data_IF_024419501336
#
_entry.id   IF_024419501336
#
_cell.length_a   1.000
_cell.length_b   1.000
_cell.length_c   1.000
_cell.angle_alpha   90.00
_cell.angle_beta   90.00
_cell.angle_gamma   90.00
#
_symmetry.space_group_name_H-M   'P 1'
#
loop_
_entity.id
_entity.type
_entity.pdbx_description
1 polymer ?
#
# COMPACT_ATOMS: atom_id res chain seq x y z
N UNK A 1 18.55 55.67 -12.57
CA UNK A 1 17.77 54.82 -11.39
C UNK A 1 16.29 54.86 -11.89
N UNK A 2 16.38 52.95 -11.77
CA UNK A 2 15.11 52.36 -12.16
C UNK A 2 14.13 52.45 -10.65
N UNK A 3 12.95 52.24 -10.63
CA UNK A 3 12.15 52.34 -9.27
C UNK A 3 12.88 50.56 -8.68
N UNK A 4 12.85 50.18 -7.47
CA UNK A 4 12.47 49.14 -7.26
C UNK A 4 11.39 48.27 -7.47
N UNK A 5 11.44 47.33 -8.59
CA UNK A 5 10.38 46.38 -8.30
C UNK A 5 9.31 46.02 -7.09
N UNK A 6 8.76 45.91 -6.71
CA UNK A 6 7.71 45.84 -5.72
C UNK A 6 7.38 43.99 -5.57
N UNK A 7 8.54 43.69 -4.10
CA UNK A 7 8.81 42.36 -3.76
C UNK A 7 7.28 42.22 -4.20
N UNK A 8 7.39 40.43 -4.56
CA UNK A 8 5.28 40.04 -4.40
C UNK A 8 6.20 39.63 -3.08
N UNK A 9 4.55 39.93 -1.94
CA UNK A 9 4.15 39.91 -1.11
C UNK A 9 4.32 38.37 -1.43
N UNK A 10 4.80 37.39 -0.36
CA UNK A 10 4.68 36.22 -0.05
C UNK A 10 3.14 35.80 0.62
N UNK A 11 2.15 35.83 -0.20
CA UNK A 11 0.48 35.28 0.69
C UNK A 11 1.30 34.20 1.78
N UNK A 12 0.21 34.40 2.50
CA UNK A 12 0.42 33.32 4.17
C UNK A 12 0.16 31.88 2.96
N UNK A 13 0.96 31.24 3.71
CA UNK A 13 0.56 29.74 3.42
C UNK A 13 -0.49 29.55 3.12
N UNK A 14 -1.73 28.66 2.19
CA UNK A 14 -2.60 28.47 2.05
C UNK A 14 -2.94 27.35 2.46
N UNK A 15 -4.05 27.08 3.31
CA UNK A 15 -4.27 25.72 4.09
C UNK A 15 -6.06 25.30 4.08
N UNK A 16 -6.21 24.39 3.46
CA UNK A 16 -7.62 23.71 3.56
C UNK A 16 -8.14 23.36 5.15
N UNK A 17 -9.22 23.55 5.55
CA UNK A 17 -9.91 22.68 6.72
C UNK A 17 -11.30 22.43 6.49
N UNK A 18 -11.30 21.43 7.25
CA UNK A 18 -12.98 20.41 7.39
C UNK A 18 -13.87 21.83 7.38
N UNK A 19 -14.95 21.40 6.77
CA UNK A 19 -15.91 22.71 7.31
C UNK A 19 -17.02 22.44 9.00
N UNK A 20 -16.45 21.14 9.31
CA UNK A 20 -17.17 20.65 10.47
C UNK A 20 -16.45 19.91 11.50
N UNK A 21 -15.46 19.56 11.14
CA UNK A 21 -14.22 18.86 11.91
C UNK A 21 -13.59 19.86 13.77
N UNK A 22 -14.26 18.87 14.93
CA UNK A 22 -13.56 19.09 16.37
C UNK A 22 -12.00 18.75 16.91
N UNK A 23 -11.74 19.15 17.43
CA UNK A 23 -10.47 18.51 18.23
C UNK A 23 -10.63 17.13 18.38
N UNK A 24 -9.49 16.05 17.88
CA UNK A 24 -9.66 15.30 18.37
C UNK A 24 -10.00 14.28 16.40
N UNK A 25 -10.59 14.99 16.11
CA UNK A 25 -11.61 14.25 14.67
C UNK A 25 -10.09 13.79 13.31
N UNK A 26 -8.88 14.48 13.98
CA UNK A 26 -7.82 13.87 13.37
C UNK A 26 -7.53 14.25 11.49
N UNK A 27 -8.29 15.46 10.93
CA UNK A 27 -8.35 15.91 9.43
C UNK A 27 -7.31 15.63 9.68
N UNK A 28 -6.95 15.44 8.12
CA UNK A 28 -5.22 14.99 7.49
C UNK A 28 -4.56 13.87 7.46
N UNK A 29 -5.15 12.93 9.00
CA UNK A 29 -4.53 11.97 8.67
C UNK A 29 -3.64 11.23 7.96
N UNK A 30 -4.85 11.15 6.72
CA UNK A 30 -4.25 10.72 5.20
C UNK A 30 -5.05 11.77 4.40
N UNK A 31 -4.39 11.66 3.15
CA UNK A 31 -4.92 12.70 2.28
C UNK A 31 -4.20 11.93 0.47
N UNK A 32 -5.21 12.35 -0.43
CA UNK A 32 -4.44 11.68 -1.66
C UNK A 32 -4.85 13.19 -3.10
N UNK A 33 -4.31 13.34 -3.69
CA UNK A 33 -4.17 14.37 -4.48
C UNK A 33 -4.21 13.54 -6.05
N UNK A 34 -4.55 14.26 -6.90
CA UNK A 34 -4.88 14.00 -8.43
C UNK A 34 -3.82 13.72 -9.46
N UNK A 35 -3.86 13.61 -10.04
CA UNK A 35 -2.81 13.36 -11.27
C UNK A 35 -1.74 15.25 -11.81
N UNK A 36 -3.30 15.89 -12.37
CA UNK A 36 -3.56 17.35 -11.86
C UNK A 36 -3.02 17.83 -11.41
N UNK A 37 -3.03 17.93 -9.49
CA UNK A 37 -2.90 18.03 -8.93
C UNK A 37 -3.81 19.38 -8.47
N UNK A 38 -5.36 19.32 -8.98
CA UNK A 38 -6.64 19.70 -8.35
C UNK A 38 -7.70 19.75 -8.07
N UNK A 39 -7.36 18.02 -7.66
CA UNK A 39 -8.32 17.50 -6.59
C UNK A 39 -7.35 16.60 -5.31
N UNK A 40 -7.91 17.33 -4.54
CA UNK A 40 -7.72 16.45 -3.21
C UNK A 40 -8.62 16.25 -2.12
N UNK A 41 -8.62 15.16 -1.69
CA UNK A 41 -8.72 14.39 -0.85
C UNK A 41 -8.36 13.91 0.64
N UNK A 42 -9.57 14.56 2.32
CA UNK A 42 -8.29 14.64 3.26
C UNK A 42 -9.29 13.92 3.86
N UNK A 43 -9.11 12.93 5.06
CA UNK A 43 -9.56 12.69 6.15
C UNK A 43 -9.42 13.28 7.29
N UNK A 44 -10.47 12.44 7.98
CA UNK A 44 -10.94 12.62 9.40
C UNK A 44 -11.37 11.59 9.86
N UNK A 45 -11.02 10.57 10.23
CA UNK A 45 -11.33 8.69 10.48
C UNK A 45 -12.21 8.82 11.75
N UNK A 46 -11.82 9.92 12.74
CA UNK A 46 -12.97 10.29 14.21
C UNK A 46 -13.99 11.14 14.06
N UNK A 47 -14.18 11.63 12.95
CA UNK A 47 -15.22 12.36 12.51
C UNK A 47 -16.81 11.76 13.19
N UNK A 48 -17.42 12.41 13.43
CA UNK A 48 -18.97 11.57 13.99
C UNK A 48 -19.73 11.31 12.82
N UNK A 49 -20.79 10.90 12.18
CA UNK A 49 -21.46 11.02 11.31
C UNK A 49 -22.51 11.27 12.07
N UNK A 50 -23.04 12.54 12.53
CA UNK A 50 -24.41 12.73 12.76
C UNK A 50 -24.17 12.46 14.37
N UNK A 51 -25.17 11.51 15.02
CA UNK A 51 -24.99 10.78 16.42
C UNK A 51 -24.07 9.74 16.33
N UNK A 52 -23.28 9.47 15.10
CA UNK A 52 -22.45 7.99 15.01
C UNK A 52 -21.11 8.82 15.47
N UNK A 53 -20.74 8.15 16.54
CA UNK A 53 -19.61 9.06 17.30
C UNK A 53 -18.60 7.71 16.28
N UNK A 54 -17.06 8.71 15.76
CA UNK A 54 -16.12 7.94 15.25
C UNK A 54 -16.27 7.36 13.99
N UNK A 55 -17.52 7.57 13.09
CA UNK A 55 -17.82 6.48 12.06
C UNK A 55 -16.57 7.02 11.33
N UNK A 56 -16.21 8.45 11.13
CA UNK A 56 -15.13 8.62 9.98
C UNK A 56 -15.54 9.60 8.69
N UNK A 57 -15.04 10.34 7.99
CA UNK A 57 -15.32 11.69 7.05
C UNK A 57 -14.52 11.68 6.33
N UNK A 58 -14.32 11.15 4.60
CA UNK A 58 -13.53 12.43 3.95
C UNK A 58 -14.03 13.93 3.04
N UNK A 59 -12.85 14.20 2.89
CA UNK A 59 -13.31 15.98 2.44
C UNK A 59 -12.64 15.75 0.97
N UNK A 60 -13.51 16.20 0.18
CA UNK A 60 -13.06 16.46 -1.16
C UNK A 60 -12.67 17.87 -1.23
N UNK A 61 -11.68 18.64 -2.22
CA UNK A 61 -11.60 20.02 -2.11
C UNK A 61 -11.04 20.00 -3.60
N UNK A 62 -11.26 20.66 -4.61
CA UNK A 62 -11.27 21.40 -5.89
C UNK A 62 -10.34 22.28 -5.87
N UNK A 63 -9.04 22.55 -6.98
CA UNK A 63 -8.68 23.75 -6.89
C UNK A 63 -9.17 24.33 -8.05
N UNK A 64 -9.11 25.92 -7.88
CA UNK A 64 -9.37 26.94 -9.26
C UNK A 64 -8.43 28.03 -9.07
N UNK A 65 -7.65 28.51 -10.15
CA UNK A 65 -7.00 29.94 -10.20
C UNK A 65 -6.08 29.90 -8.76
N UNK A 66 -5.42 29.10 -8.18
CA UNK A 66 -5.10 28.49 -7.41
C UNK A 66 -5.30 28.61 -6.23
N UNK A 67 -6.34 28.67 -5.81
CA UNK A 67 -7.02 28.94 -4.52
C UNK A 67 -8.00 27.82 -4.24
N UNK A 68 -7.86 26.82 -3.56
CA UNK A 68 -8.54 25.68 -2.85
C UNK A 68 -10.23 25.71 -1.83
N UNK A 69 -11.32 25.31 -2.63
CA UNK A 69 -12.70 25.22 -2.08
C UNK A 69 -12.70 23.77 -1.60
N UNK A 70 -13.79 23.90 -0.37
CA UNK A 70 -14.17 22.08 -0.18
C UNK A 70 -15.52 22.03 -1.55
N UNK A 71 -15.41 20.94 -1.87
CA UNK A 71 -15.93 20.85 -3.00
C UNK A 71 -17.30 19.44 -2.28
N UNK A 72 -17.06 18.08 -1.19
CA UNK A 72 -17.77 17.61 -1.08
C UNK A 72 -16.97 17.08 0.43
N UNK A 73 -18.06 16.66 0.93
CA UNK A 73 -17.95 15.82 2.04
C UNK A 73 -19.11 14.68 2.10
N UNK A 74 -18.04 13.73 2.32
CA UNK A 74 -18.50 11.94 2.04
C UNK A 74 -18.43 11.08 3.55
N UNK A 75 -19.42 10.66 3.95
CA UNK A 75 -19.38 9.07 4.72
C UNK A 75 -19.88 7.94 4.36
N UNK A 76 -19.60 6.80 5.26
CA UNK A 76 -19.97 5.47 4.42
C UNK A 76 -21.50 5.93 4.60
N UNK A 77 -22.30 4.68 3.64
CA UNK A 77 -23.48 4.35 3.30
C UNK A 77 -24.27 3.67 4.42
N UNK A 78 -23.25 2.81 5.28
CA UNK A 78 -24.28 2.10 6.89
C UNK A 78 -22.52 2.56 7.82
N UNK A 79 -23.02 3.71 8.61
CA UNK A 79 -22.14 4.39 9.18
C UNK A 79 -22.19 3.32 10.64
N UNK A 80 -21.44 3.04 11.15
CA UNK A 80 -21.04 1.91 12.40
C UNK A 80 -20.15 3.17 13.28
N UNK A 81 -20.24 3.10 14.47
CA UNK A 81 -19.45 3.17 15.71
C UNK A 81 -18.20 3.01 15.53
N UNK A 82 -16.97 3.89 15.49
CA UNK A 82 -15.63 3.23 15.38
C UNK A 82 -15.28 2.68 14.14
N UNK A 83 -16.02 2.54 12.79
CA UNK A 83 -15.71 2.44 11.60
C UNK A 83 -14.46 2.21 11.41
N UNK A 84 -14.16 3.71 11.23
CA UNK A 84 -13.11 4.83 11.18
C UNK A 84 -12.83 4.92 9.65
N UNK A 85 -14.47 5.59 8.94
CA UNK A 85 -14.41 5.54 7.50
C UNK A 85 -13.01 7.04 7.29
N UNK A 86 -12.31 6.26 6.04
CA UNK A 86 -11.36 7.46 5.97
C UNK A 86 -10.55 6.96 6.52
N UNK A 87 -9.99 5.47 6.91
CA UNK A 87 -8.77 5.36 7.15
C UNK A 87 -7.58 5.56 6.52
N UNK A 88 -7.85 5.05 5.55
CA UNK A 88 -7.25 5.11 4.31
C UNK A 88 -7.99 5.82 3.00
N UNK A 89 -7.61 6.44 1.83
CA UNK A 89 -7.89 7.01 0.98
C UNK A 89 -6.58 7.04 -0.62
N UNK A 90 -7.19 6.83 -1.72
CA UNK A 90 -6.82 6.54 -3.19
C UNK A 90 -7.86 7.75 -3.89
N UNK A 91 -6.77 8.34 -4.70
CA UNK A 91 -7.28 9.17 -5.63
C UNK A 91 -6.97 8.82 -7.01
N UNK A 92 -7.70 8.59 -8.05
CA UNK A 92 -7.15 7.80 -9.51
C UNK A 92 -6.90 9.83 -10.06
N UNK A 93 -5.97 9.55 -11.25
CA UNK A 93 -5.24 10.70 -12.33
C UNK A 93 -5.92 11.72 -12.19
N UNK A 94 -7.36 11.30 -12.86
CA UNK A 94 -8.58 12.39 -13.23
C UNK A 94 -8.88 12.94 -12.05
N UNK A 95 -9.36 12.30 -10.48
CA UNK A 95 -8.93 13.34 -9.57
C UNK A 95 -11.23 12.73 -9.55
N UNK A 96 -11.68 12.03 -10.44
CA UNK A 96 -12.95 11.59 -10.41
C UNK A 96 -13.32 10.00 -9.92
N UNK A 97 -12.14 9.37 -9.78
CA UNK A 97 -12.62 8.07 -8.93
C UNK A 97 -11.68 8.25 -7.13
N UNK A 98 -12.46 7.80 -6.56
CA UNK A 98 -11.93 8.15 -4.99
C UNK A 98 -12.03 6.61 -4.49
N UNK A 99 -11.52 5.57 -3.83
CA UNK A 99 -11.30 4.73 -2.44
C UNK A 99 -10.83 4.80 -1.23
N UNK A 100 -11.92 4.48 -0.23
CA UNK A 100 -11.80 4.98 0.84
C UNK A 100 -11.96 3.87 1.78
N UNK A 101 -10.95 3.80 2.72
CA UNK A 101 -11.34 2.54 3.26
C UNK A 101 -11.70 2.49 4.92
N UNK A 102 -12.47 1.62 5.47
CA UNK A 102 -13.18 1.67 6.53
C UNK A 102 -12.82 0.28 8.05
N UNK A 103 -11.24 0.09 8.03
CA UNK A 103 -11.14 -0.99 8.69
C UNK A 103 -11.75 -2.34 9.35
N UNK A 104 -12.54 -0.89 10.30
CA UNK A 104 -13.31 -1.24 11.45
C UNK A 104 -14.79 -1.46 11.16
N UNK A 105 -15.33 -1.22 9.44
CA UNK A 105 -16.17 -1.67 9.27
C UNK A 105 -16.91 -3.34 9.76
N UNK A 106 -17.89 -3.30 10.15
CA UNK A 106 -18.79 -4.51 10.87
C UNK A 106 -19.61 -5.23 9.76
N UNK A 107 -19.29 -5.91 8.78
CA UNK A 107 -19.98 -6.86 8.36
C UNK A 107 -19.62 -8.45 7.61
N UNK A 108 -20.95 -9.33 7.51
CA UNK A 108 -20.13 -10.57 6.93
C UNK A 108 -20.48 -10.74 5.78
N UNK A 109 -20.86 -9.31 5.10
CA UNK A 109 -20.83 -9.25 2.96
C UNK A 109 -19.56 -9.54 2.55
N UNK A 110 -19.93 -10.25 1.43
CA UNK A 110 -18.39 -10.78 0.52
C UNK A 110 -18.34 -9.92 -0.51
N UNK A 111 -17.47 -9.99 -1.32
CA UNK A 111 -16.92 -9.65 -2.55
C UNK A 111 -17.66 -8.13 -2.92
N UNK A 112 -18.17 -7.80 -3.73
CA UNK A 112 -18.29 -6.20 -4.24
C UNK A 112 -19.89 -6.43 -4.54
N UNK A 113 -20.63 -5.40 -3.59
CA UNK A 113 -22.21 -4.74 -3.74
C UNK A 113 -21.76 -3.75 -4.37
N UNK A 114 -22.63 -3.36 -5.63
CA UNK A 114 -22.50 -2.16 -6.36
C UNK A 114 -23.91 -1.16 -5.69
N UNK A 115 -23.25 -0.01 -5.91
CA UNK A 115 -23.95 1.01 -5.29
C UNK A 115 -23.77 0.91 -3.83
N UNK A 116 -24.78 1.65 -3.09
CA UNK A 116 -25.58 2.01 -1.47
C UNK A 116 -25.80 0.61 -0.73
N UNK A 117 -24.68 0.47 0.02
CA UNK A 117 -25.42 -0.85 1.21
C UNK A 117 -26.07 0.30 2.61
N UNK A 118 -27.25 0.29 3.18
CA UNK A 118 -27.43 0.47 4.34
C UNK A 118 -27.18 -0.47 5.38
N UNK A 119 -27.32 0.10 6.67
CA UNK A 119 -26.82 -0.96 8.04
C UNK A 119 -27.63 -1.96 8.12
N UNK A 120 -29.06 -2.07 7.34
CA UNK A 120 -29.77 -2.84 7.61
C UNK A 120 -29.54 -4.33 6.56
N UNK A 121 -29.06 -4.01 5.40
CA UNK A 121 -28.18 -4.55 4.61
C UNK A 121 -27.26 -4.88 4.86
N UNK A 122 -26.54 -3.98 5.56
CA UNK A 122 -24.51 -4.62 5.90
C UNK A 122 -24.68 -5.72 6.83
N UNK A 123 -25.57 -5.31 8.23
CA UNK A 123 -25.33 -6.21 9.11
C UNK A 123 -24.06 -6.46 9.97
N UNK A 124 -24.18 -6.27 11.16
CA UNK A 124 -22.77 -6.76 12.03
C UNK A 124 -22.11 -8.19 12.21
N UNK A 125 -22.73 -8.53 11.24
CA UNK A 125 -22.20 -10.37 11.70
C UNK A 125 -20.83 -10.66 11.64
N UNK A 126 -19.93 -9.85 11.36
CA UNK A 126 -18.39 -10.26 11.32
C UNK A 126 -17.71 -9.04 11.63
N UNK A 127 -17.27 -8.58 12.94
CA UNK A 127 -16.57 -7.52 13.48
C UNK A 127 -15.68 -7.16 13.00
N UNK A 128 -15.21 -6.09 12.62
CA UNK A 128 -13.59 -5.69 12.12
C UNK A 128 -13.35 -6.40 10.67
N UNK A 129 -14.22 -6.56 10.27
CA UNK A 129 -14.01 -6.93 8.91
C UNK A 129 -13.56 -6.20 7.68
N UNK A 130 -14.07 -5.33 7.91
CA UNK A 130 -13.52 -4.02 7.29
C UNK A 130 -14.14 -3.83 5.95
N UNK A 131 -14.28 -2.38 5.75
CA UNK A 131 -14.72 -2.62 4.42
C UNK A 131 -13.96 -1.24 3.10
N UNK A 132 -14.25 -1.26 2.12
CA UNK A 132 -13.77 -0.48 1.29
C UNK A 132 -15.11 0.17 0.42
N UNK A 133 -15.08 1.54 -0.05
CA UNK A 133 -15.63 2.06 -0.50
C UNK A 133 -15.51 3.20 -1.55
N UNK A 134 -16.02 2.77 -2.89
CA UNK A 134 -15.51 3.85 -3.75
C UNK A 134 -16.81 4.60 -4.50
N UNK A 135 -16.43 5.74 -4.49
CA UNK A 135 -17.04 7.12 -5.25
C UNK A 135 -16.73 7.23 -6.40
N UNK A 136 -17.79 7.66 -7.08
CA UNK A 136 -17.00 8.39 -8.57
C UNK A 136 -17.93 9.62 -8.47
N UNK A 137 -17.08 10.69 -9.29
CA UNK A 137 -17.68 12.25 -9.87
C UNK A 137 -18.15 12.15 -10.85
N UNK A 138 -19.42 12.15 -11.56
CA UNK A 138 -20.16 13.08 -12.43
C UNK A 138 -20.59 14.27 -12.26
N UNK A 139 -20.41 15.28 -13.53
CA UNK A 139 -20.77 16.48 -13.59
C UNK A 139 -20.53 17.70 -12.02
N UNK A 140 -19.42 17.01 -11.10
CA UNK A 140 -19.42 17.74 -10.46
C UNK A 140 -20.11 16.84 -9.04
N UNK A 141 -20.95 16.22 -8.95
CA UNK A 141 -21.38 15.52 -8.02
C UNK A 141 -20.84 14.05 -7.72
N UNK A 142 -20.77 13.80 -6.33
CA UNK A 142 -19.69 12.43 -5.70
C UNK A 142 -20.75 11.52 -5.16
N UNK A 143 -20.93 9.97 -6.34
CA UNK A 143 -22.37 9.37 -5.44
C UNK A 143 -20.80 7.99 -5.18
N UNK A 144 -21.59 7.40 -4.32
CA UNK A 144 -20.93 6.00 -4.25
C UNK A 144 -21.14 4.99 -5.41
N UNK A 145 -20.28 4.32 -5.85
CA UNK A 145 -20.43 3.50 -6.33
C UNK A 145 -20.37 1.63 -6.23
N UNK A 146 -19.64 1.84 -5.31
CA UNK A 146 -19.68 -0.01 -5.03
C UNK A 146 -18.93 0.03 -3.64
N UNK A 147 -19.65 -0.79 -2.72
CA UNK A 147 -18.46 -1.24 -1.42
C UNK A 147 -18.32 -2.22 -1.30
N UNK A 148 -17.47 -2.90 -1.17
CA UNK A 148 -16.12 -3.91 -1.33
C UNK A 148 -15.66 -4.14 -0.54
N UNK A 149 -15.94 -5.82 -0.01
CA UNK A 149 -15.55 -6.37 1.14
C UNK A 149 -14.65 -7.98 0.03
N UNK A 150 -13.66 -8.28 1.28
CA UNK A 150 -12.89 -9.68 0.59
C UNK A 150 -14.16 -11.01 0.32
N UNK A 151 -13.40 -11.27 -0.94
CA UNK A 151 -14.04 -12.85 -1.15
C UNK A 151 -14.62 -13.39 0.10
N UNK A 152 -13.61 -13.65 1.05
CA UNK A 152 -13.56 -14.27 2.54
C UNK A 152 -13.29 -13.70 3.50
N UNK A 153 -14.28 -12.59 3.78
CA UNK A 153 -14.68 -11.75 4.78
C UNK A 153 -14.56 -12.80 5.98
N UNK A 154 -13.70 -12.14 7.01
CA UNK A 154 -13.52 -12.81 8.12
C UNK A 154 -13.50 -11.82 9.34
N UNK A 155 -14.23 -11.78 10.76
CA UNK A 155 -14.47 -11.11 11.61
C UNK A 155 -12.30 -10.53 11.71
N UNK A 156 -12.17 -9.17 12.22
CA UNK A 156 -10.68 -8.72 12.53
C UNK A 156 -9.90 -9.14 11.66
N UNK A 157 -10.37 -9.15 10.06
CA UNK A 157 -9.09 -8.91 8.95
C UNK A 157 -8.53 -7.75 8.70
N UNK A 158 -9.44 -6.72 9.34
CA UNK A 158 -9.20 -5.45 9.24
C UNK A 158 -9.26 -4.79 7.69
N UNK A 159 -10.04 -5.54 6.51
CA UNK A 159 -10.03 -5.23 4.87
C UNK A 159 -10.27 -3.78 5.25
N UNK A 160 -9.28 -2.99 4.12
CA UNK A 160 -9.49 -1.63 3.68
C UNK A 160 -8.60 -0.89 4.45
N UNK A 161 -7.56 -1.28 5.76
CA UNK A 161 -6.38 -0.68 6.07
C UNK A 161 -5.82 0.23 5.52
N UNK A 162 -5.02 -0.67 3.73
CA UNK A 162 -4.38 0.28 3.62
C UNK A 162 -5.30 -0.01 1.79
N UNK A 163 -5.57 1.17 0.94
CA UNK A 163 -5.99 1.08 -0.48
C UNK A 163 -4.69 1.91 -1.40
N UNK A 164 -4.62 1.51 -2.56
CA UNK A 164 -3.93 2.01 -3.78
C UNK A 164 -5.22 1.94 -5.16
N UNK A 165 -5.25 3.04 -5.59
CA UNK A 165 -5.77 3.15 -6.78
C UNK A 165 -4.80 2.99 -8.04
N UNK A 166 -5.11 2.83 -9.24
CA UNK A 166 -4.52 3.11 -10.52
C UNK A 166 -4.69 4.21 -10.90
N UNK A 167 -4.25 5.29 -11.50
CA UNK A 167 -4.06 6.32 -12.44
C UNK A 167 -5.55 5.84 -13.43
N UNK A 168 -6.08 5.34 -13.57
CA UNK A 168 -7.25 5.02 -15.08
C UNK A 168 -8.24 4.65 -13.38
N UNK A 169 -8.04 4.77 -12.41
CA UNK A 169 -9.24 4.67 -11.53
C UNK A 169 -9.60 3.30 -11.77
N UNK A 170 -9.06 2.45 -12.67
CA UNK A 170 -9.82 0.73 -12.99
C UNK A 170 -9.15 -0.22 -11.96
N UNK A 171 -8.23 -0.56 -11.54
CA UNK A 171 -7.62 -1.12 -10.42
C UNK A 171 -7.26 -0.40 -9.29
N UNK A 172 -8.27 -1.48 -8.45
CA UNK A 172 -7.60 -1.02 -6.70
C UNK A 172 -7.18 -2.57 -6.09
N UNK A 173 -6.57 -2.13 -5.13
CA UNK A 173 -5.52 -2.87 -4.38
C UNK A 173 -6.03 -2.60 -2.82
N UNK A 174 -6.44 -3.68 -2.14
CA UNK A 174 -6.79 -3.68 -0.64
C UNK A 174 -6.00 -4.21 -0.26
N UNK A 175 -5.52 -3.91 1.36
CA UNK A 175 -5.15 -4.74 2.16
C UNK A 175 -5.74 -5.34 3.30
N UNK A 176 -5.71 -6.49 3.58
CA UNK A 176 -6.15 -7.03 5.52
C UNK A 176 -5.06 -7.81 5.87
N UNK A 177 -4.82 -6.41 7.07
CA UNK A 177 -3.21 -7.28 7.13
C UNK A 177 -3.66 -8.58 8.50
N UNK A 178 -4.85 -8.76 8.97
CA UNK A 178 -4.80 -9.91 10.14
C UNK A 178 -5.80 -10.74 9.11
N UNK A 179 -5.88 -10.93 7.67
CA UNK A 179 -6.62 -12.00 7.34
C UNK A 179 -5.44 -13.44 7.46
N UNK A 180 -6.30 -14.38 8.14
CA UNK A 180 -5.54 -15.84 8.10
C UNK A 180 -5.08 -16.58 7.11
N UNK A 181 -5.75 -16.34 5.55
CA UNK A 181 -5.20 -17.11 4.61
C UNK A 181 -5.47 -18.81 4.36
N UNK A 182 -6.10 -19.19 5.22
CA UNK A 182 -6.68 -20.55 5.53
C UNK A 182 -5.34 -21.00 6.36
N UNK A 183 -4.41 -20.01 6.88
CA UNK A 183 -3.25 -20.90 7.88
C UNK A 183 -3.52 -20.62 9.40
N UNK A 184 -2.93 -20.84 10.48
CA UNK A 184 -2.84 -20.43 11.83
C UNK A 184 -1.87 -19.55 11.48
N UNK A 185 -2.76 -18.41 11.73
CA UNK A 185 -2.08 -16.82 12.01
C UNK A 185 -2.14 -15.74 10.94
N UNK A 186 -2.60 -14.69 11.68
CA UNK A 186 -2.56 -13.35 10.74
C UNK A 186 -1.44 -13.12 9.38
N UNK A 187 -1.50 -13.85 8.39
CA UNK A 187 -0.45 -13.86 7.47
C UNK A 187 -0.97 -12.87 6.74
N UNK A 188 -1.83 -11.94 6.63
CA UNK A 188 -2.11 -11.09 6.38
C UNK A 188 -2.59 -11.40 4.50
N UNK A 189 -3.55 -10.34 3.83
CA UNK A 189 -4.01 -10.49 2.18
C UNK A 189 -3.87 -9.66 1.52
N UNK A 190 -3.54 -9.24 0.43
CA UNK A 190 -3.83 -8.10 -0.39
C UNK A 190 -4.96 -8.86 -1.94
N UNK A 191 -5.66 -8.27 -1.79
CA UNK A 191 -6.96 -8.01 -2.76
C UNK A 191 -6.60 -7.12 -4.04
N UNK A 192 -6.91 -7.33 -5.07
CA UNK A 192 -6.66 -6.79 -6.26
C UNK A 192 -8.39 -6.76 -6.80
N UNK A 193 -8.88 -6.02 -7.56
CA UNK A 193 -10.09 -5.54 -7.62
C UNK A 193 -10.13 -4.64 -9.44
N UNK A 194 -10.58 -5.02 -10.30
CA UNK A 194 -10.86 -4.46 -11.58
C UNK A 194 -12.46 -3.96 -11.76
N UNK A 195 -11.82 -2.87 -12.35
CA UNK A 195 -13.16 -1.87 -12.91
C UNK A 195 -13.28 -2.52 -14.54
N UNK A 196 -14.69 -2.55 -15.22
CA UNK A 196 -15.02 -2.77 -16.57
C UNK A 196 -16.40 -2.59 -16.60
N UNK A 197 -16.44 -1.54 -17.77
CA UNK A 197 -18.04 -1.25 -17.85
C UNK A 197 -18.78 -0.59 -16.81
N UNK A 198 -18.29 0.14 -15.68
CA UNK A 198 -18.35 0.41 -14.38
C UNK A 198 -18.28 -0.84 -13.26
N UNK A 199 -18.56 -1.77 -13.57
CA UNK A 199 -18.70 -2.69 -12.46
C UNK A 199 -17.58 -3.36 -11.71
N UNK A 200 -17.05 -2.99 -10.38
CA UNK A 200 -16.06 -3.98 -9.89
C UNK A 200 -16.16 -5.47 -9.52
N UNK A 201 -14.98 -5.92 -9.92
CA UNK A 201 -15.19 -7.13 -8.95
C UNK A 201 -13.77 -7.53 -8.64
N UNK A 202 -13.50 -8.74 -8.23
CA UNK A 202 -12.30 -9.10 -7.71
C UNK A 202 -11.71 -9.99 -8.87
N UNK A 203 -10.02 -9.96 -9.15
CA UNK A 203 -9.04 -10.44 -9.93
C UNK A 203 -9.27 -12.10 -9.45
N UNK A 204 -9.19 -12.61 -9.81
CA UNK A 204 -8.67 -14.05 -9.33
C UNK A 204 -7.31 -14.28 -9.76
N UNK A 205 -6.70 -14.27 -9.00
CA UNK A 205 -5.07 -15.53 -9.17
C UNK A 205 -5.55 -16.85 -9.25
N UNK A 206 -4.84 -17.50 -10.98
CA UNK A 206 -4.73 -19.17 -10.76
C UNK A 206 -3.92 -19.12 -9.96
N UNK A 207 -4.27 -20.10 -9.08
CA UNK A 207 -3.28 -21.14 -7.46
C UNK A 207 -1.73 -21.36 -8.63
N UNK A 208 -1.97 -21.35 -10.33
CA UNK A 208 -0.95 -21.90 -11.33
C UNK A 208 -0.01 -21.65 -10.87
N UNK A 209 0.21 -20.39 -10.63
CA UNK A 209 1.38 -18.97 -11.06
C UNK A 209 2.51 -18.90 -10.03
N UNK A 210 1.92 -19.85 -9.15
CA UNK A 210 3.36 -19.79 -7.79
C UNK A 210 3.80 -21.05 -8.01
N UNK A 211 3.94 -21.92 -8.58
CA UNK A 211 5.17 -23.07 -8.84
C UNK A 211 6.27 -22.55 -8.93
N UNK A 212 7.32 -22.22 -7.73
CA UNK A 212 8.96 -21.93 -7.67
C UNK A 212 9.23 -22.60 -8.93
N UNK A 213 9.84 -21.35 -9.85
CA UNK A 213 11.48 -21.85 -10.73
C UNK A 213 12.70 -22.20 -9.54
N UNK A 214 12.35 -23.20 -8.74
CA UNK A 214 13.55 -24.21 -7.93
C UNK A 214 13.55 -25.23 -7.87
N UNK A 215 13.96 -26.17 -9.10
CA UNK A 215 15.13 -27.18 -8.88
C UNK A 215 15.99 -27.40 -10.63
N UNK A 216 16.46 -26.69 -11.02
CA UNK A 216 17.55 -26.78 -12.00
C UNK A 216 18.25 -27.61 -11.27
N UNK A 217 18.53 -28.70 -10.66
CA UNK A 217 19.74 -29.65 -10.59
C UNK A 217 20.60 -29.83 -11.42
N UNK A 218 21.81 -28.90 -11.62
CA UNK A 218 22.63 -29.52 -12.09
C UNK A 218 23.23 -30.51 -12.31
N UNK A 219 22.97 -31.67 -12.96
CA UNK A 219 23.56 -32.80 -13.48
C UNK A 219 24.82 -32.14 -14.14
N UNK A 220 26.03 -32.54 -12.95
CA UNK A 220 26.84 -32.36 -12.89
C UNK A 220 27.08 -33.92 -13.87
N UNK A 221 27.53 -33.64 -15.46
CA UNK A 221 27.83 -35.32 -16.28
C UNK A 221 29.13 -35.05 -15.79
N UNK A 222 28.82 -36.45 -15.33
CA UNK A 222 30.12 -37.57 -15.34
C UNK A 222 30.72 -37.62 -16.64
N UNK A 223 32.20 -37.29 -16.88
CA UNK A 223 32.38 -37.20 -18.32
C UNK A 223 32.60 -38.60 -18.61
N UNK A 224 32.33 -39.38 -20.18
CA UNK A 224 32.38 -40.13 -20.42
C UNK A 224 33.92 -40.96 -20.38
N UNK A 225 34.06 -42.26 -20.20
CA UNK A 225 35.61 -42.46 -20.53
C UNK A 225 35.67 -42.31 -22.26
N UNK A 226 37.10 -42.65 -22.50
CA UNK A 226 37.70 -42.58 -23.81
C UNK A 226 36.96 -43.79 -24.49
N UNK A 227 36.60 -43.87 -25.81
CA UNK A 227 36.42 -44.42 -26.94
C UNK A 227 36.38 -44.33 -28.20
N UNK A 228 37.48 -44.67 -28.72
CA UNK A 228 37.93 -44.51 -29.93
C UNK A 228 37.22 -44.25 -31.12
N UNK A 229 37.07 -43.10 -31.82
CA UNK A 229 36.62 -43.41 -33.13
C UNK A 229 37.80 -43.12 -34.16
N UNK A 230 37.65 -44.32 -34.96
CA UNK A 230 38.14 -44.43 -36.04
C UNK A 230 38.09 -43.57 -37.51
N UNK A 231 38.76 -43.22 -38.20
CA UNK A 231 39.28 -42.27 -39.34
C UNK A 231 38.08 -42.67 -40.45
N UNK A 232 37.18 -41.50 -40.65
CA UNK A 232 36.96 -41.30 -42.03
C UNK A 232 36.31 -40.05 -42.18
N UNK A 233 36.93 -39.26 -43.02
CA UNK A 233 36.28 -37.77 -43.13
C UNK A 233 35.58 -37.58 -44.63
N UNK A 234 34.47 -36.96 -44.79
CA UNK A 234 35.02 -35.98 -46.25
C UNK A 234 34.12 -34.73 -45.66
N UNK A 235 34.76 -33.57 -46.33
CA UNK A 235 35.01 -32.63 -45.97
C UNK A 235 33.59 -31.25 -46.81
N UNK A 236 33.08 -30.47 -46.01
CA UNK A 236 32.83 -29.17 -45.85
C UNK A 236 32.17 -28.46 -45.27
N UNK A 237 32.79 -27.14 -44.94
CA UNK A 237 32.99 -25.98 -44.18
C UNK A 237 31.69 -25.14 -43.58
N UNK A 238 31.75 -25.21 -42.67
CA UNK A 238 31.15 -23.83 -41.87
C UNK A 238 32.07 -23.58 -40.70
N UNK A 239 32.72 -22.83 -40.52
CA UNK A 239 33.45 -22.06 -39.44
C UNK A 239 32.24 -20.73 -38.71
N UNK A 240 31.95 -21.03 -37.30
CA UNK A 240 31.68 -20.14 -36.78
C UNK A 240 32.51 -19.81 -35.86
N UNK A 241 33.87 -19.04 -36.14
CA UNK A 241 34.55 -18.14 -35.17
C UNK A 241 34.04 -18.09 -33.93
N UNK A 242 34.21 -18.87 -32.68
CA UNK A 242 33.94 -17.70 -31.41
C UNK A 242 35.76 -17.00 -30.92
N UNK A 243 35.56 -15.67 -30.88
CA UNK A 243 36.45 -14.83 -30.20
C UNK A 243 36.66 -14.75 -28.67
N UNK A 244 37.15 -15.83 -27.98
CA UNK A 244 37.01 -15.65 -26.21
C UNK A 244 38.00 -14.12 -25.81
N UNK A 245 37.68 -13.51 -25.37
CA UNK A 245 38.03 -11.97 -25.20
C UNK A 245 39.39 -12.45 -24.02
N UNK A 246 40.25 -11.97 -24.05
CA UNK A 246 41.31 -11.99 -23.74
C UNK A 246 41.49 -11.46 -21.71
N UNK A 247 42.44 -12.65 -21.24
CA UNK A 247 42.40 -12.24 -19.66
C UNK A 247 43.37 -10.99 -19.15
N UNK A 248 43.14 -10.35 -18.50
CA UNK A 248 43.73 -9.06 -18.09
C UNK A 248 44.75 -10.11 -16.79
N UNK A 249 46.06 -9.92 -16.94
CA UNK A 249 46.84 -10.32 -15.61
C UNK A 249 47.18 -9.43 -14.82
N UNK A 250 47.34 -9.88 -13.55
CA UNK A 250 47.46 -9.47 -11.77
C UNK A 250 47.82 -8.56 -11.65
N UNK A 251 47.11 -8.66 -10.39
CA UNK A 251 48.31 -8.55 -9.19
C UNK A 251 47.10 -8.86 -7.66
N UNK A 252 48.16 -9.78 -7.42
CA UNK A 252 48.09 -10.72 -6.36
C UNK A 252 48.37 -9.83 -4.87
N UNK A 253 48.10 -10.26 -3.56
CA UNK A 253 47.82 -10.82 -2.38
C UNK A 253 47.12 -10.15 -1.90
N UNK A 254 46.33 -11.25 -0.68
CA UNK A 254 45.98 -11.81 0.51
C UNK A 254 45.02 -12.59 0.90
N UNK A 255 45.05 -13.86 0.72
CA UNK A 255 43.99 -14.83 1.64
C UNK A 255 44.86 -14.89 3.15
N UNK A 256 43.63 -14.92 4.11
CA UNK A 256 43.64 -15.61 5.17
C UNK A 256 42.52 -15.91 5.66
N UNK A 257 41.80 -17.10 5.58
CA UNK A 257 41.45 -18.17 6.64
C UNK A 257 40.08 -17.31 7.54
N UNK A 258 38.96 -18.07 6.75
CA UNK A 258 38.15 -18.37 8.19
C UNK A 258 36.91 -19.58 7.70
N UNK A 259 36.97 -20.70 7.96
CA UNK A 259 35.89 -21.90 7.49
C UNK A 259 35.28 -22.17 9.35
N UNK A 260 33.93 -22.46 9.18
CA UNK A 260 33.42 -23.23 10.57
C UNK A 260 32.85 -22.62 11.34
N UNK A 261 31.48 -22.31 11.85
CA UNK A 261 31.09 -23.67 12.19
C UNK A 261 29.44 -22.81 11.79
N UNK A 262 28.25 -23.85 11.67
CA UNK A 262 27.48 -23.91 11.53
C UNK A 262 27.17 -24.98 12.88
N UNK A 263 25.89 -24.74 14.06
CA UNK A 263 25.67 -25.31 14.93
C UNK A 263 24.39 -24.89 15.10
N UNK A 264 23.48 -25.50 15.11
CA UNK A 264 21.91 -25.95 15.44
C UNK A 264 21.82 -25.30 16.38
N UNK A 265 20.22 -24.91 17.12
CA UNK A 265 19.67 -25.33 17.84
C UNK A 265 18.72 -24.98 17.94
N UNK A 266 17.56 -25.97 19.05
CA UNK A 266 16.35 -26.94 18.71
C UNK A 266 15.45 -25.84 19.67
N UNK A 267 14.47 -26.15 19.66
CA UNK A 267 12.79 -25.31 19.67
C UNK A 267 13.34 -25.37 21.54
N UNK A 268 12.71 -24.78 22.10
CA UNK A 268 11.99 -24.80 23.31
C UNK A 268 10.79 -24.05 23.35
N UNK A 269 9.35 -24.76 23.54
CA UNK A 269 8.65 -24.06 23.84
C UNK A 269 8.35 -23.50 25.41
N UNK A 270 7.43 -22.28 25.12
CA UNK A 270 6.88 -21.75 26.71
C UNK A 270 5.77 -21.97 26.28
N UNK A 271 5.09 -22.47 27.17
CA UNK A 271 3.52 -22.24 27.48
C UNK A 271 2.82 -20.96 28.11
N UNK A 272 1.86 -20.68 27.45
CA UNK A 272 0.86 -19.34 28.46
C UNK A 272 0.43 -20.05 29.57
N UNK A 273 0.14 -18.90 30.13
CA UNK A 273 -0.76 -19.24 31.93
C UNK A 273 -1.88 -17.70 30.97
N UNK A 274 -3.01 -18.16 30.68
CA UNK A 274 -3.96 -17.37 31.03
C UNK A 274 -4.42 -16.82 32.52
N UNK A 275 -5.11 -16.13 32.66
CA UNK A 275 -5.30 -14.95 33.58
C UNK A 275 -5.99 -15.56 35.12
N UNK A 276 -5.66 -15.15 36.38
CA UNK A 276 -6.45 -14.59 36.99
C UNK A 276 -7.24 -13.29 37.55
N UNK A 277 -8.24 -13.40 38.01
CA UNK A 277 -9.16 -12.31 37.71
C UNK A 277 -9.00 -11.87 39.65
N UNK A 278 -8.97 -10.99 39.67
CA UNK A 278 -9.27 -10.23 41.05
C UNK A 278 -9.46 -9.04 40.88
N UNK A 279 -11.05 -8.66 42.28
CA UNK A 279 -11.67 -7.67 42.62
C UNK A 279 -10.55 -6.77 43.32
N UNK A 280 -11.10 -5.75 43.53
CA UNK A 280 -11.35 -4.58 44.57
C UNK A 280 -11.03 -3.03 44.05
N UNK A 281 -11.74 -2.46 44.50
CA UNK A 281 -11.70 -0.94 44.45
C UNK A 281 -10.63 0.53 45.26
N UNK A 282 -11.63 1.66 44.39
CA UNK A 282 -11.22 2.88 45.09
C UNK A 282 -10.07 3.70 45.34
N UNK A 283 -10.02 4.61 44.59
CA UNK A 283 -9.63 6.43 45.03
C UNK A 283 -8.77 6.40 45.51
N UNK A 284 -7.85 7.71 44.96
CA UNK A 284 -6.67 8.40 45.60
C UNK A 284 -5.93 9.22 44.83
N UNK A 285 -5.81 10.34 44.45
CA UNK A 285 -5.43 11.41 44.21
C UNK A 285 -3.89 11.53 43.60
N UNK A 286 -3.28 11.66 43.28
CA UNK A 286 -1.92 11.77 43.23
C UNK A 286 -0.90 12.61 42.15
N UNK A 287 -0.85 14.02 41.46
CA UNK A 287 0.16 14.13 40.65
C UNK A 287 2.09 14.01 40.73
N UNK A 288 2.14 13.13 39.59
CA UNK A 288 3.60 13.54 39.84
C UNK A 288 4.22 14.01 38.43
N UNK A 289 4.85 14.56 38.03
CA UNK A 289 5.76 14.94 36.61
C UNK A 289 6.26 14.00 36.36
N UNK A 290 6.59 13.51 35.35
CA UNK A 290 7.96 12.20 35.07
C UNK A 290 8.60 12.91 33.59
N UNK A 291 9.51 12.82 33.23
CA UNK A 291 10.61 13.53 32.50
C UNK A 291 10.68 12.44 31.46
N UNK A 292 10.55 12.80 29.95
CA UNK A 292 10.71 12.22 28.95
C UNK A 292 12.29 11.50 28.75
N UNK A 293 12.62 10.58 28.89
CA UNK A 293 14.12 10.43 27.92
C UNK A 293 14.25 10.94 26.75
N UNK A 294 15.57 11.46 26.39
CA UNK A 294 16.12 12.52 25.58
C UNK A 294 16.43 11.26 24.28
N UNK A 295 16.09 12.12 23.02
CA UNK A 295 15.98 11.77 21.78
C UNK A 295 17.86 11.72 21.59
N UNK A 296 18.28 10.61 21.04
CA UNK A 296 19.14 10.33 20.26
C UNK A 296 19.17 10.50 18.68
N UNK A 297 20.06 12.04 18.19
CA UNK A 297 19.66 12.23 16.96
C UNK A 297 21.29 11.47 16.28
N UNK A 298 20.72 10.83 15.32
CA UNK A 298 21.50 10.13 14.43
C UNK A 298 21.35 11.08 13.00
N UNK A 299 22.77 12.11 13.00
CA UNK A 299 23.24 12.62 11.62
C UNK A 299 22.92 11.77 10.48
N UNK A 300 21.98 12.11 9.54
CA UNK A 300 22.30 11.16 8.27
C UNK A 300 23.16 12.93 7.19
N UNK A 301 23.95 12.22 6.88
CA UNK A 301 24.24 12.97 5.77
C UNK A 301 23.70 12.91 4.27
N UNK A 302 23.97 13.62 4.01
CA UNK A 302 23.23 14.43 3.08
C UNK A 302 24.57 13.81 1.97
N UNK A 303 23.91 12.92 0.71
CA UNK A 303 24.68 12.99 -0.40
C UNK A 303 23.74 13.63 -1.55
N UNK A 304 24.00 14.48 -1.79
CA UNK A 304 23.38 15.16 -2.87
C UNK A 304 24.45 14.95 -3.98
N UNK A 305 23.76 14.54 -5.06
CA UNK A 305 24.14 14.41 -6.71
C UNK A 305 22.88 13.64 -7.45
N UNK A 306 22.41 14.37 -8.33
CA UNK A 306 21.40 13.63 -9.76
C UNK A 306 22.48 13.56 -11.12
N UNK A 307 22.74 12.34 -10.95
CA UNK A 307 23.00 11.80 -12.35
C UNK A 307 22.12 12.40 -13.31
N UNK A 308 22.05 13.34 -14.03
CA UNK A 308 21.10 13.77 -15.78
C UNK A 308 21.42 12.64 -16.60
N UNK A 309 20.63 11.89 -17.23
CA UNK A 309 20.85 10.89 -18.35
C UNK A 309 20.62 12.44 -19.79
N UNK A 310 21.28 12.41 -20.12
CA UNK A 310 21.13 13.22 -21.60
C UNK A 310 20.83 12.38 -22.64
N UNK A 311 20.20 11.95 -23.38
CA UNK A 311 19.61 11.57 -24.23
C UNK A 311 20.27 12.35 -25.61
N UNK A 312 21.39 11.97 -26.06
CA UNK A 312 21.10 12.66 -27.56
C UNK A 312 20.83 11.65 -28.66
N UNK A 313 20.22 12.18 -29.81
CA UNK A 313 19.94 11.72 -30.88
C UNK A 313 21.25 11.81 -32.09
N UNK A 314 22.10 10.49 -32.02
CA UNK A 314 22.67 10.10 -32.90
C UNK A 314 21.85 9.83 -34.80
N UNK A 315 21.87 11.19 -35.16
CA UNK A 315 21.80 11.12 -36.78
C UNK A 315 22.97 10.14 -37.82
N UNK A 316 22.90 8.85 -38.22
CA UNK A 316 23.74 8.89 -38.80
C UNK A 316 23.59 9.06 -40.28
N UNK A 317 24.28 9.10 -41.04
CA UNK A 317 24.45 9.83 -42.25
C UNK A 317 25.20 8.62 -43.26
N UNK A 318 24.92 8.03 -43.47
CA UNK A 318 25.77 6.88 -44.80
C UNK A 318 24.47 5.63 -45.56
#
# INVERSE_FOLDING_TARGET
MLPPTPGRCMSSPAAVKASNTGPGDNFGNSVALSGDGDTLAVVAPFQSAGTTGFAGAVYVYTRSAGAWSQQAYLNASNTGTFDLFGNSVALNGDGNTLAVGAPLEDSGLTGVTAGIVDEAAAGNAASDAGAVYVYTRSTGAWSQQAYVKASNTGPGDNFGNSVALSGDGDTLAVVAPFQSAGTTGFAGAVYVYTRSAGAWSQQAYPATAMRSRSARRSKTAAAPASAACRTNWPRTQARCTFTPAAPVPGRSRHMSKLRTSLNSMTSSALRSPSPAMATRSRSGRGSKTAAAPASTARRIISLSTPERFICTRVTEAG
#
